data_IF_332807861576
#
_entry.id   IF_332807861576
#
_cell.length_a   1.000
_cell.length_b   1.000
_cell.length_c   1.000
_cell.angle_alpha   90.00
_cell.angle_beta   90.00
_cell.angle_gamma   90.00
#
_symmetry.space_group_name_H-M   'P 1'
#
loop_
_entity.id
_entity.type
_entity.pdbx_description
1 polymer ?
#
# COMPACT_ATOMS: atom_id res chain seq x y z
N UNK A 1 -16.54 16.66 0.51
CA UNK A 1 -16.98 16.57 -0.92
C UNK A 1 -16.43 15.80 -1.90
N UNK A 2 -15.17 16.65 -2.69
CA UNK A 2 -14.63 16.14 -3.84
C UNK A 2 -13.46 15.13 -3.71
N UNK A 3 -12.84 15.32 -2.36
CA UNK A 3 -12.16 14.56 -1.92
C UNK A 3 -12.27 13.25 -1.30
N UNK A 4 -13.38 13.10 -1.26
CA UNK A 4 -14.71 12.13 -0.94
C UNK A 4 -14.76 11.62 -1.97
N UNK A 5 -15.24 11.86 -2.98
CA UNK A 5 -15.53 11.24 -4.24
C UNK A 5 -14.53 10.48 -4.68
N UNK A 6 -12.58 11.26 -4.93
CA UNK A 6 -11.74 10.64 -4.92
C UNK A 6 -11.21 9.23 -4.48
N UNK A 7 -11.47 9.56 -3.06
CA UNK A 7 -10.64 8.27 -2.40
C UNK A 7 -12.53 7.28 -2.68
N UNK A 8 -13.53 7.45 -2.98
CA UNK A 8 -14.95 6.22 -2.64
C UNK A 8 -13.88 6.02 -4.39
N UNK A 9 -13.68 6.38 -5.65
CA UNK A 9 -13.01 6.30 -6.51
C UNK A 9 -11.70 5.39 -6.45
N UNK A 10 -10.80 5.48 -5.78
CA UNK A 10 -9.70 4.85 -5.24
C UNK A 10 -9.68 4.00 -4.79
N UNK A 11 -10.64 3.63 -3.41
CA UNK A 11 -10.83 2.61 -2.99
C UNK A 11 -11.82 1.94 -3.65
N UNK A 12 -12.67 1.79 -4.31
CA UNK A 12 -13.56 0.99 -5.51
C UNK A 12 -13.01 0.52 -6.22
N UNK A 13 -11.93 1.26 -7.06
CA UNK A 13 -11.59 1.02 -8.08
C UNK A 13 -9.53 0.45 -8.18
N UNK A 14 -9.27 0.71 -7.56
CA UNK A 14 -7.29 0.45 -7.26
C UNK A 14 -7.42 -0.21 -5.40
N UNK A 15 -8.33 -0.25 -4.34
CA UNK A 15 -8.10 -1.06 -3.63
C UNK A 15 -8.30 -3.06 -3.92
N UNK A 16 -9.18 -3.44 -4.72
CA UNK A 16 -9.07 -4.83 -4.80
C UNK A 16 -8.34 -5.55 -6.24
N UNK A 17 -7.63 -4.41 -6.36
CA UNK A 17 -6.53 -4.95 -7.64
C UNK A 17 -5.36 -5.13 -6.73
N UNK A 18 -4.98 -4.14 -5.89
CA UNK A 18 -3.68 -4.01 -4.53
C UNK A 18 -4.38 -5.26 -4.58
N UNK A 19 -4.90 -5.59 -3.60
CA UNK A 19 -5.02 -6.68 -2.53
C UNK A 19 -4.71 -7.94 -3.34
N UNK A 20 -5.22 -8.25 -4.74
CA UNK A 20 -4.90 -8.88 -5.38
C UNK A 20 -3.66 -9.29 -5.71
N UNK A 21 -2.81 -8.55 -6.19
CA UNK A 21 -1.41 -8.08 -6.59
C UNK A 21 -0.69 -8.29 -5.24
N UNK A 22 -1.04 -7.85 -3.81
CA UNK A 22 -0.27 -8.35 -3.13
C UNK A 22 -0.63 -9.32 -2.41
N UNK A 23 -1.51 -10.34 -2.80
CA UNK A 23 -1.85 -11.83 -1.83
C UNK A 23 -1.20 -12.52 -2.82
N UNK A 24 -0.60 -12.09 -4.19
CA UNK A 24 0.19 -12.96 -5.20
C UNK A 24 1.69 -13.05 -5.27
N UNK A 25 2.05 -11.75 -4.14
CA UNK A 25 3.37 -11.78 -4.07
C UNK A 25 3.95 -12.61 -3.30
N UNK A 26 5.29 -13.37 -3.05
CA UNK A 26 6.08 -14.08 -1.79
C UNK A 26 5.91 -12.81 -0.97
N UNK A 27 6.18 -13.53 0.26
CA UNK A 27 6.50 -12.61 1.47
C UNK A 27 7.35 -11.79 1.39
N UNK A 28 8.61 -12.53 1.20
CA UNK A 28 9.76 -11.65 1.31
C UNK A 28 9.51 -10.18 -0.02
N UNK A 29 8.65 -10.49 -0.54
CA UNK A 29 8.72 -9.76 -1.82
C UNK A 29 7.13 -8.23 -1.21
N UNK A 30 6.35 -8.62 -0.48
CA UNK A 30 5.69 -8.28 0.17
C UNK A 30 6.34 -7.29 1.00
N UNK A 31 6.91 -7.86 2.08
CA UNK A 31 7.64 -7.23 2.94
C UNK A 31 8.34 -6.01 2.19
N UNK A 32 9.42 -6.28 1.29
CA UNK A 32 10.11 -4.93 0.93
C UNK A 32 8.62 -3.88 0.46
N UNK A 33 7.65 -4.32 -0.28
CA UNK A 33 6.90 -3.09 -1.12
C UNK A 33 6.43 -2.75 0.09
N UNK A 34 5.70 -3.29 1.10
CA UNK A 34 4.98 -2.62 2.58
C UNK A 34 5.58 -1.60 3.20
N UNK A 35 7.05 -1.92 3.75
CA UNK A 35 8.34 -1.33 3.93
C UNK A 35 8.68 0.09 2.97
N UNK A 36 8.67 0.02 1.53
CA UNK A 36 9.11 1.16 1.05
C UNK A 36 7.73 1.54 1.26
N UNK A 37 6.65 1.63 0.74
CA UNK A 37 5.30 2.27 1.01
C UNK A 37 5.30 3.05 2.26
N UNK A 38 5.44 2.04 3.64
CA UNK A 38 5.69 2.90 4.95
C UNK A 38 6.53 3.95 5.31
N UNK A 39 7.82 3.81 4.74
CA UNK A 39 9.26 4.75 5.11
C UNK A 39 8.80 6.23 3.73
N UNK A 40 8.41 5.81 2.69
CA UNK A 40 7.97 6.59 1.64
C UNK A 40 7.40 7.78 2.56
N UNK A 41 6.41 7.05 3.31
CA UNK A 41 5.56 7.98 4.03
C UNK A 41 5.40 8.37 5.29
N UNK A 42 6.29 7.51 5.93
CA UNK A 42 7.04 8.62 7.40
C UNK A 42 8.68 8.63 7.09
N UNK A 43 9.01 9.78 7.03
CA UNK A 43 10.26 10.13 6.12
C UNK A 43 11.11 10.02 8.08
N UNK A 44 10.60 10.72 8.63
CA UNK A 44 10.78 10.44 10.14
C UNK A 44 10.72 9.73 11.36
N UNK A 45 9.96 8.91 10.72
CA UNK A 45 9.69 7.56 11.84
C UNK A 45 9.75 6.07 10.72
N UNK A 46 11.08 5.67 10.18
CA UNK A 46 11.11 4.60 9.27
C UNK A 46 10.53 3.10 9.83
N UNK A 47 10.25 2.16 9.30
CA UNK A 47 9.86 1.06 9.93
C UNK A 47 11.22 0.32 10.59
N UNK A 48 11.05 0.10 11.68
CA UNK A 48 12.30 -0.19 12.39
C UNK A 48 11.69 -1.90 12.74
N UNK A 49 13.27 -2.72 11.98
CA UNK A 49 13.10 -3.98 12.16
C UNK A 49 13.89 -4.33 13.96
N UNK A 50 12.47 -4.76 14.86
CA UNK A 50 13.35 -4.88 15.94
C UNK A 50 13.29 -6.11 16.58
N UNK A 51 13.51 -7.51 15.65
CA UNK A 51 12.79 -8.85 15.94
C UNK A 51 14.27 -9.47 14.81
N UNK A 52 14.36 -10.59 14.97
CA UNK A 52 15.29 -11.41 13.92
C UNK A 52 14.43 -11.75 13.16
N UNK A 53 13.26 -11.90 13.16
CA UNK A 53 12.31 -12.08 12.20
C UNK A 53 11.28 -11.28 11.62
N UNK A 54 12.53 -10.21 11.03
CA UNK A 54 11.88 -8.87 10.12
C UNK A 54 10.21 -9.12 9.56
N UNK A 55 9.87 -9.84 8.65
CA UNK A 55 9.00 -10.39 7.74
C UNK A 55 7.61 -10.43 8.39
N UNK A 56 8.00 -11.78 9.68
CA UNK A 56 7.06 -11.68 10.34
C UNK A 56 6.28 -11.15 11.85
N UNK A 57 7.64 -9.68 11.92
CA UNK A 57 6.99 -8.64 12.35
C UNK A 57 5.57 -7.77 11.67
N UNK A 58 5.94 -7.85 10.23
CA UNK A 58 5.17 -7.25 9.04
C UNK A 58 3.85 -7.92 9.30
N UNK A 59 4.32 -9.18 8.76
CA UNK A 59 2.68 -10.12 8.57
C UNK A 59 1.94 -9.26 10.32
N UNK A 60 2.31 -9.74 11.20
CA UNK A 60 1.62 -9.04 12.48
C UNK A 60 1.27 -7.67 12.31
N UNK A 61 2.21 -6.93 12.12
CA UNK A 61 1.39 -5.54 11.72
C UNK A 61 0.50 -5.34 10.67
N UNK A 62 0.60 -6.24 9.39
CA UNK A 62 -0.62 -6.20 8.59
C UNK A 62 -1.63 -6.71 9.19
N UNK A 63 -1.64 -8.07 9.73
CA UNK A 63 -2.63 -8.28 10.74
C UNK A 63 -3.47 -7.48 11.44
N UNK A 64 -2.82 -7.29 12.26
CA UNK A 64 -3.17 -5.82 13.30
C UNK A 64 -4.43 -4.54 12.74
N UNK A 65 -3.59 -4.17 11.04
CA UNK A 65 -3.99 -2.74 10.45
C UNK A 65 -4.77 -2.53 9.61
N UNK A 66 -4.68 -4.03 9.06
CA UNK A 66 -4.74 -4.20 7.29
C UNK A 66 -4.32 -3.98 6.35
N UNK A 67 -4.24 -4.99 5.00
CA UNK A 67 -3.80 -4.22 4.09
C UNK A 67 -4.52 -2.47 3.73
N UNK A 68 -5.44 -1.88 3.72
CA UNK A 68 -6.32 -0.63 3.22
C UNK A 68 -5.13 0.01 4.08
N UNK A 69 -4.51 0.46 5.50
CA UNK A 69 -3.72 1.32 6.05
C UNK A 69 -2.33 1.69 4.92
N UNK A 70 -1.89 0.27 4.63
CA UNK A 70 -0.81 0.08 3.48
C UNK A 70 -1.81 1.32 1.95
N UNK A 71 -2.18 0.62 1.39
CA UNK A 71 -2.96 0.86 0.17
C UNK A 71 -3.12 2.44 0.36
N UNK A 72 -3.91 3.43 1.53
CA UNK A 72 -4.40 4.59 1.84
C UNK A 72 -2.49 5.78 1.85
N UNK A 73 -1.33 4.77 2.15
CA UNK A 73 -0.19 5.57 2.09
C UNK A 73 0.20 5.64 0.56
N UNK A 74 -0.03 4.76 -0.02
CA UNK A 74 0.16 4.68 -1.65
C UNK A 74 -0.70 6.10 -2.44
N UNK A 75 -1.32 6.64 -1.79
CA UNK A 75 -2.28 8.06 -2.22
C UNK A 75 -2.45 9.12 -1.45
N UNK A 76 -2.31 10.16 -2.05
CA UNK A 76 -2.67 11.70 -1.00
C UNK A 76 -3.64 12.48 -2.34
N UNK A 77 -5.05 12.69 -1.44
CA UNK A 77 -5.83 13.17 -2.21
C UNK A 77 -6.37 14.94 -1.19
N UNK A 78 -5.76 16.27 -2.30
CA UNK A 78 -5.94 17.07 -1.94
C UNK A 78 -7.56 17.66 -1.68
N UNK A 79 -7.93 18.63 -0.98
CA UNK A 79 -9.60 19.22 -0.65
C UNK A 79 -10.27 19.20 -2.18
N UNK A 80 -9.99 19.56 -3.18
CA UNK A 80 -10.11 19.70 -4.53
C UNK A 80 -10.58 18.34 -5.19
N UNK A 81 -10.41 17.17 -4.83
CA UNK A 81 -10.21 15.79 -4.95
C UNK A 81 -8.98 15.75 -6.22
N UNK A 82 -8.02 16.27 -6.45
CA UNK A 82 -6.99 15.76 -7.17
C UNK A 82 -5.97 14.84 -6.30
N UNK A 83 -5.70 13.97 -6.68
CA UNK A 83 -4.99 12.89 -6.12
C UNK A 83 -3.37 12.67 -6.77
N UNK A 84 -2.72 12.13 -6.48
CA UNK A 84 -1.60 11.53 -6.53
C UNK A 84 -1.04 10.40 -5.89
N UNK A 85 -0.41 9.27 -7.07
CA UNK A 85 -0.44 7.91 -7.00
C UNK A 85 1.20 7.29 -6.63
N UNK A 86 1.47 6.98 -5.39
CA UNK A 86 2.85 6.59 -4.87
C UNK A 86 3.15 5.44 -6.10
N UNK A 87 4.49 5.54 -6.44
CA UNK A 87 5.15 4.73 -7.48
C UNK A 87 4.77 3.20 -7.38
N UNK A 88 4.83 2.73 -6.49
CA UNK A 88 4.85 1.20 -5.65
C UNK A 88 3.27 0.88 -6.36
N UNK A 89 2.40 2.34 -6.73
CA UNK A 89 0.67 1.81 -6.94
C UNK A 89 0.67 1.78 -8.31
N UNK A 90 1.43 2.19 -8.66
CA UNK A 90 1.43 2.25 -10.29
C UNK A 90 2.37 1.13 -10.75
N UNK A 91 3.33 0.16 -9.91
CA UNK A 91 3.93 -1.24 -10.46
C UNK A 91 3.30 -2.01 -10.17
N UNK A 92 2.23 -1.87 -8.45
CA UNK A 92 1.23 -3.17 -8.54
C UNK A 92 -0.01 -3.07 -9.44
N UNK A 93 -0.51 -1.57 -10.28
CA UNK A 93 -1.39 -1.67 -11.38
C UNK A 93 -0.84 -2.55 -12.56
N UNK A 94 0.68 -2.37 -13.06
CA UNK A 94 1.05 -2.68 -14.18
C UNK A 94 0.99 -4.15 -13.90
N UNK A 95 1.82 -4.71 -12.54
CA UNK A 95 1.63 -6.13 -12.49
C UNK A 95 -0.34 -6.89 -12.31
N UNK A 96 -0.84 -6.23 -11.64
CA UNK A 96 -1.60 -6.70 -11.96
C UNK A 96 -2.32 -7.03 -13.57
N UNK A 97 -2.14 -5.98 -14.42
CA UNK A 97 -2.57 -6.28 -16.00
C UNK A 97 -2.05 -7.49 -16.07
N UNK A 98 -0.98 -8.19 -15.49
CA UNK A 98 -0.38 -9.29 -16.38
C UNK A 98 -0.27 -10.27 -15.46
N UNK A 99 -1.10 -10.34 -13.95
CA UNK A 99 -1.67 -11.75 -13.78
C UNK A 99 -3.08 -11.85 -14.83
N UNK A 100 -2.90 -13.17 -15.37
CA UNK A 100 -3.79 -13.98 -15.53
C UNK A 100 -4.65 -14.66 -14.94
#
# INVERSE_FOLDING_TARGET
MNSDLSWAFITGYYYPKFLRVIKHLEWDERYSFLTTLYNDKHPDEIWEERSDEPIKDMMEYVARKDYLHFFCMGFSVDETGHYTVHRMMREAMMTFRTLR
#
